data_IF_527502449717
#
_entry.id   IF_527502449717
#
_cell.length_a   1.000
_cell.length_b   1.000
_cell.length_c   1.000
_cell.angle_alpha   90.00
_cell.angle_beta   90.00
_cell.angle_gamma   90.00
#
_symmetry.space_group_name_H-M   'P 1'
#
loop_
_entity.id
_entity.type
_entity.pdbx_description
1 polymer ?
#
# COMPACT_ATOMS: atom_id res chain seq x y z
N UNK A 1 -11.78 -1.68 2.69
CA UNK A 1 -12.41 -0.76 1.94
C UNK A 1 -11.17 0.12 1.47
N UNK A 2 -11.49 0.59 -0.10
CA UNK A 2 -10.49 1.64 -0.17
C UNK A 2 -10.90 2.72 -0.68
N UNK A 3 -9.96 3.89 -0.49
CA UNK A 3 -10.38 5.04 -0.97
C UNK A 3 -9.76 5.62 -2.35
N UNK A 4 -9.84 6.90 -2.86
CA UNK A 4 -8.79 7.90 -3.25
C UNK A 4 -8.26 9.04 -2.89
N UNK A 5 -6.86 9.20 -2.67
CA UNK A 5 -6.41 10.64 -2.08
C UNK A 5 -5.12 11.20 -2.62
N UNK A 6 -4.59 12.24 -2.05
CA UNK A 6 -3.67 12.86 -2.56
C UNK A 6 -3.88 14.09 -3.38
N UNK A 7 -3.03 14.60 -4.01
CA UNK A 7 -3.24 16.01 -5.37
C UNK A 7 -2.47 15.62 -6.59
N UNK A 8 -3.43 15.55 -7.48
CA UNK A 8 -3.15 15.67 -8.84
C UNK A 8 -2.04 16.37 -9.53
N UNK A 9 -1.79 17.84 -8.96
CA UNK A 9 -0.98 19.05 -9.17
C UNK A 9 0.58 18.61 -8.71
N UNK A 10 0.52 17.12 -7.72
CA UNK A 10 1.94 16.93 -6.90
C UNK A 10 2.44 15.72 -7.50
N UNK A 11 1.60 15.14 -8.19
CA UNK A 11 1.88 13.52 -8.62
C UNK A 11 1.46 12.86 -7.49
N UNK A 12 0.62 13.23 -6.32
CA UNK A 12 0.64 12.06 -5.07
C UNK A 12 -1.04 11.76 -5.37
N UNK A 13 -1.87 11.91 -6.57
CA UNK A 13 -3.47 11.39 -6.23
C UNK A 13 -2.88 9.84 -6.45
N UNK A 14 -3.65 9.23 -5.81
CA UNK A 14 -3.65 7.98 -5.66
C UNK A 14 -4.79 6.90 -5.19
N UNK A 15 -4.43 5.61 -5.09
CA UNK A 15 -5.93 4.52 -4.49
C UNK A 15 -4.69 4.09 -2.92
N UNK A 16 -5.28 4.46 -2.75
CA UNK A 16 -5.61 3.82 -0.77
C UNK A 16 -5.93 2.10 -0.32
N UNK A 17 -4.99 1.24 0.21
CA UNK A 17 -5.99 0.07 0.63
C UNK A 17 -5.88 0.80 2.44
N UNK A 18 -7.47 0.54 2.91
CA UNK A 18 -7.52 1.24 4.22
C UNK A 18 -7.58 -0.42 4.78
N UNK A 19 -8.28 -1.06 4.20
CA UNK A 19 -8.46 -2.89 4.90
C UNK A 19 -8.96 -3.40 3.46
N UNK A 20 -7.89 -4.82 4.11
CA UNK A 20 -8.51 -6.05 3.07
C UNK A 20 -8.03 -7.20 4.12
N UNK A 21 -9.30 -7.76 4.23
CA UNK A 21 -9.05 -9.20 5.05
C UNK A 21 -9.86 -10.47 4.32
N UNK A 22 -9.46 -11.45 4.90
CA UNK A 22 -9.91 -12.73 4.38
C UNK A 22 -9.73 -13.59 5.65
N UNK A 23 -11.17 -14.38 5.61
CA UNK A 23 -11.44 -15.27 6.46
C UNK A 23 -10.71 -16.27 6.64
N UNK A 24 -10.34 -16.65 7.78
CA UNK A 24 -8.88 -18.19 7.87
C UNK A 24 -9.43 -19.40 6.55
N UNK A 25 -10.75 -19.50 6.72
CA UNK A 25 -11.24 -20.87 6.08
C UNK A 25 -11.40 -20.67 4.57
N UNK A 26 -10.86 -19.27 4.27
CA UNK A 26 -11.46 -19.04 2.57
C UNK A 26 -9.88 -18.02 2.12
N UNK A 27 -8.46 -18.37 2.95
CA UNK A 27 -7.61 -18.29 2.79
C UNK A 27 -6.70 -19.10 1.69
N UNK A 28 -6.04 -18.44 0.91
CA UNK A 28 -5.06 -19.40 -0.15
C UNK A 28 -5.98 -19.96 -0.99
N UNK A 29 -7.08 -19.20 -1.51
CA UNK A 29 -7.89 -19.14 -2.43
C UNK A 29 -7.75 -18.44 -3.60
N UNK A 30 -6.87 -17.36 -3.19
CA UNK A 30 -6.40 -16.06 -4.40
C UNK A 30 -7.63 -14.74 -4.35
N UNK A 31 -8.53 -14.98 -2.97
CA UNK A 31 -9.24 -14.26 -2.80
C UNK A 31 -8.99 -12.55 -2.66
N UNK A 32 -7.51 -12.24 -2.13
CA UNK A 32 -7.18 -11.18 -1.35
C UNK A 32 -6.05 -10.66 -2.86
N UNK A 33 -6.32 -11.68 -3.85
CA UNK A 33 -5.01 -11.16 -5.09
C UNK A 33 -6.24 -10.66 -5.81
N UNK A 34 -7.40 -11.15 -6.48
CA UNK A 34 -8.68 -10.57 -6.84
C UNK A 34 -9.24 -9.16 -6.48
N UNK A 35 -9.30 -8.98 -5.16
CA UNK A 35 -9.93 -8.11 -4.30
C UNK A 35 -9.26 -6.70 -5.06
N UNK A 36 -7.77 -7.34 -4.90
CA UNK A 36 -6.50 -6.21 -4.96
C UNK A 36 -6.49 -6.03 -6.22
N UNK A 37 -6.75 -6.23 -7.33
CA UNK A 37 -6.98 -6.29 -8.83
C UNK A 37 -7.77 -5.34 -9.24
N UNK A 38 -9.53 -5.37 -8.65
CA UNK A 38 -10.38 -4.80 -8.82
C UNK A 38 -10.22 -3.47 -8.14
N UNK A 39 -9.16 -3.30 -6.86
CA UNK A 39 -9.11 -2.00 -6.33
C UNK A 39 -8.44 -1.05 -7.36
N UNK A 40 -6.87 -1.77 -7.61
CA UNK A 40 -5.93 -1.45 -9.29
C UNK A 40 -7.13 -0.97 -10.06
N UNK A 41 -7.76 -1.77 -10.68
CA UNK A 41 -8.06 -1.24 -12.23
C UNK A 41 -9.38 -0.14 -11.63
N UNK A 42 -9.83 0.16 -10.41
CA UNK A 42 -10.71 1.38 -10.30
C UNK A 42 -9.56 2.65 -9.88
N UNK A 43 -8.33 2.41 -9.39
CA UNK A 43 -7.34 3.16 -9.40
C UNK A 43 -6.83 3.90 -10.94
N UNK A 44 -6.86 3.05 -11.74
CA UNK A 44 -5.85 3.29 -12.84
C UNK A 44 -7.27 3.79 -13.87
N UNK A 45 -8.60 3.80 -14.00
CA UNK A 45 -9.50 4.59 -14.26
C UNK A 45 -9.65 5.81 -13.33
N UNK A 46 -9.52 5.66 -12.49
CA UNK A 46 -9.49 7.13 -11.80
C UNK A 46 -8.13 7.93 -12.08
N UNK A 47 -7.14 7.60 -12.68
CA UNK A 47 -6.10 8.69 -13.11
C UNK A 47 -5.60 8.76 -12.27
N UNK A 48 -5.19 8.03 -10.99
CA UNK A 48 -3.90 7.25 -10.03
C UNK A 48 -2.78 6.94 -10.14
N UNK A 49 -1.88 7.88 -9.66
CA UNK A 49 -0.06 7.59 -10.03
C UNK A 49 0.31 6.00 -9.26
N UNK A 50 -0.15 5.47 -8.07
CA UNK A 50 -0.06 4.26 -7.65
C UNK A 50 -1.20 3.91 -6.51
N UNK A 51 -0.95 2.71 -6.14
CA UNK A 51 -1.83 2.34 -5.18
C UNK A 51 -0.38 1.65 -4.21
N UNK A 52 -1.15 2.47 -2.90
CA UNK A 52 -0.47 2.42 -1.55
C UNK A 52 -1.42 1.65 -0.54
N UNK A 53 -0.62 1.18 0.57
CA UNK A 53 -0.91 0.68 1.60
C UNK A 53 0.10 0.22 3.01
N UNK A 54 -0.47 0.89 4.45
CA UNK A 54 0.25 0.23 5.75
C UNK A 54 -0.08 -1.13 5.74
N UNK A 55 1.09 -1.89 5.89
CA UNK A 55 1.29 -3.10 6.54
C UNK A 55 1.83 -3.55 7.63
N UNK A 56 1.70 -3.57 9.00
CA UNK A 56 2.42 -4.22 9.77
C UNK A 56 4.06 -4.96 10.06
N UNK A 57 5.32 -4.26 9.93
CA UNK A 57 6.36 -5.37 9.40
C UNK A 57 6.25 -6.47 9.80
N UNK A 58 5.60 -6.92 10.73
CA UNK A 58 5.51 -8.61 11.43
C UNK A 58 4.65 -9.72 10.28
N UNK A 59 4.10 -8.65 9.83
CA UNK A 59 3.29 -9.60 8.70
C UNK A 59 3.63 -9.80 7.71
N UNK A 60 4.65 -11.05 7.60
CA UNK A 60 5.69 -11.39 6.43
C UNK A 60 4.62 -12.23 5.36
N UNK A 61 3.35 -12.64 5.65
CA UNK A 61 2.48 -13.17 4.94
C UNK A 61 1.91 -12.38 3.75
N UNK A 62 1.56 -10.87 4.27
CA UNK A 62 0.72 -9.95 3.66
C UNK A 62 1.35 -9.59 2.91
N UNK A 63 3.12 -9.17 4.05
CA UNK A 63 4.44 -8.76 2.97
C UNK A 63 4.42 -9.48 1.35
N UNK A 64 4.85 -10.70 2.14
CA UNK A 64 4.93 -11.54 0.68
C UNK A 64 3.87 -11.62 -0.50
N UNK A 65 2.80 -11.48 0.10
CA UNK A 65 1.67 -11.04 -0.78
C UNK A 65 1.94 -10.05 -1.43
N UNK A 66 1.74 -8.97 -0.88
CA UNK A 66 1.77 -7.26 -1.76
C UNK A 66 2.99 -7.14 -2.68
N UNK A 67 3.96 -8.12 -1.82
CA UNK A 67 4.90 -8.30 -3.15
C UNK A 67 5.49 -8.66 -4.21
N UNK A 68 4.58 -10.32 -4.36
CA UNK A 68 3.96 -10.76 -5.55
C UNK A 68 3.07 -10.00 -5.99
N UNK A 69 2.01 -9.12 -5.79
CA UNK A 69 1.51 -8.49 -7.03
C UNK A 69 1.98 -6.99 -7.19
N UNK A 70 3.67 -7.13 -6.79
CA UNK A 70 3.82 -6.38 -7.66
C UNK A 70 4.56 -5.01 -6.88
N UNK A 71 3.86 -4.90 -5.81
CA UNK A 71 4.08 -3.80 -4.27
C UNK A 71 5.75 -3.85 -4.10
N UNK A 72 6.02 -2.70 -3.85
CA UNK A 72 7.48 -2.43 -3.86
C UNK A 72 7.59 -1.53 -1.99
N UNK A 73 8.51 -1.89 -1.21
CA UNK A 73 8.34 -0.92 0.33
C UNK A 73 9.23 0.37 -0.31
N UNK A 74 8.48 1.25 -0.47
CA UNK A 74 8.38 2.55 -0.55
C UNK A 74 9.07 3.48 0.91
N UNK A 75 8.69 3.05 2.28
CA UNK A 75 9.10 3.58 3.39
C UNK A 75 8.98 2.79 4.70
N UNK A 76 9.50 3.08 5.54
CA UNK A 76 9.24 2.43 6.67
C UNK A 76 8.71 3.62 7.70
N UNK A 77 7.55 3.03 8.47
CA UNK A 77 6.91 3.92 9.34
C UNK A 77 7.18 3.80 10.59
N UNK A 78 7.42 4.33 11.60
CA UNK A 78 7.97 4.16 13.03
C UNK A 78 6.97 3.95 13.72
N UNK A 79 6.32 2.94 14.34
CA UNK A 79 5.47 3.31 15.84
C UNK A 79 3.45 3.49 15.00
N UNK A 80 3.85 3.24 14.20
CA UNK A 80 2.31 3.64 13.02
C UNK A 80 1.21 2.49 13.40
N UNK A 81 1.36 1.41 14.37
CA UNK A 81 0.11 0.72 15.17
C UNK A 81 0.91 0.75 16.62
N UNK A 82 -0.34 1.47 17.14
CA UNK A 82 0.12 1.17 18.67
C UNK A 82 -0.23 0.34 18.92
N UNK A 83 0.80 -0.24 20.18
CA UNK A 83 0.19 -1.73 20.83
C UNK A 83 1.09 -1.48 22.22
N UNK A 84 1.09 -3.36 22.30
CA UNK A 84 2.22 -2.83 23.40
C UNK A 84 3.24 -4.53 23.51
N UNK A 85 4.80 -3.79 22.98
CA UNK A 85 5.25 -2.31 21.96
C UNK A 85 4.40 -1.70 21.00
N UNK A 86 4.61 -0.88 20.72
CA UNK A 86 3.97 0.24 19.61
C UNK A 86 5.07 -1.08 18.52
N UNK A 87 4.53 -0.91 17.17
CA UNK A 87 4.77 -1.76 15.88
C UNK A 87 5.01 -0.79 14.62
N UNK A 88 6.15 -0.46 14.03
CA UNK A 88 6.57 -0.32 12.70
C UNK A 88 5.31 -0.23 11.45
N UNK A 89 5.14 0.10 10.60
CA UNK A 89 4.73 -0.29 9.19
C UNK A 89 5.93 -0.25 8.13
N UNK A 90 5.28 -0.48 7.05
CA UNK A 90 5.47 -0.43 5.65
C UNK A 90 4.70 0.19 4.85
N UNK A 91 4.70 1.26 4.48
CA UNK A 91 4.05 1.84 3.26
C UNK A 91 4.98 1.24 2.18
N UNK A 92 3.80 0.36 1.42
CA UNK A 92 4.24 -0.40 0.40
C UNK A 92 3.63 0.18 -0.60
N UNK A 93 3.84 0.36 -1.88
CA UNK A 93 3.13 1.06 -3.40
C UNK A 93 3.88 0.16 -4.39
N UNK A 94 2.60 0.33 -5.43
CA UNK A 94 2.26 -0.67 -6.84
C UNK A 94 2.15 0.71 -7.74
N UNK A 95 3.56 1.17 -8.97
CA UNK A 95 2.89 2.43 -10.00
C UNK A 95 1.71 1.81 -10.59
N UNK A 96 0.85 2.67 -10.98
CA UNK A 96 -0.20 2.69 -12.17
C UNK A 96 0.38 2.97 -13.51
N UNK A 97 -0.55 3.01 -14.26
CA UNK A 97 0.09 3.28 -15.58
C UNK A 97 0.55 5.18 -16.07
N UNK A 98 -0.12 5.59 -14.75
CA UNK A 98 0.14 7.07 -15.12
C UNK A 98 1.51 7.56 -14.45
N UNK A 99 1.84 7.03 -13.74
CA UNK A 99 3.48 7.02 -13.06
C UNK A 99 4.42 6.15 -13.77
N UNK A 100 4.38 7.06 -15.22
CA UNK A 100 5.40 6.40 -16.35
C UNK A 100 6.55 5.87 -15.80
N UNK A 101 7.09 7.17 -15.34
CA UNK A 101 8.79 7.51 -14.83
C UNK A 101 9.26 6.71 -13.71
N UNK A 102 8.17 5.30 -12.68
CA UNK A 102 8.09 5.15 -11.30
C UNK A 102 8.57 5.49 -10.40
N UNK A 103 8.03 7.09 -10.72
CA UNK A 103 9.03 8.24 -9.44
C UNK A 103 8.04 7.48 -7.67
N UNK A 104 6.85 7.54 -7.89
CA UNK A 104 6.36 7.35 -6.54
C UNK A 104 6.34 5.72 -6.00
N UNK A 105 7.32 4.75 -6.31
CA UNK A 105 8.03 3.95 -5.90
C UNK A 105 9.22 3.37 -5.50
N UNK A 106 9.97 4.71 -5.96
CA UNK A 106 11.45 4.80 -5.24
C UNK A 106 11.08 4.69 -4.11
N UNK A 107 12.37 3.84 -3.30
CA UNK A 107 12.38 3.84 -1.72
C UNK A 107 13.08 5.08 -1.32
N UNK A 108 12.04 5.67 -0.19
CA UNK A 108 13.03 6.38 1.21
C UNK A 108 13.76 5.56 1.89
N UNK A 109 14.80 6.50 2.16
CA UNK A 109 16.46 5.82 2.76
C UNK A 109 15.67 6.10 4.12
N UNK A 110 15.44 7.04 4.57
CA UNK A 110 14.88 7.49 6.14
C UNK A 110 13.69 7.24 6.31
N UNK A 111 13.24 6.33 7.28
CA UNK A 111 11.97 6.01 7.99
C UNK A 111 11.80 7.05 8.69
N UNK A 112 10.08 7.31 8.96
CA UNK A 112 9.48 8.65 9.37
C UNK A 112 8.69 8.08 10.45
N UNK A 113 7.82 9.29 10.75
CA UNK A 113 6.72 8.91 11.66
C UNK A 113 5.56 9.42 11.31
N UNK A 114 4.51 8.75 11.69
CA UNK A 114 3.19 8.71 11.44
C UNK A 114 2.55 10.58 10.98
N UNK A 115 3.15 11.03 11.42
CA UNK A 115 2.81 12.57 11.39
C UNK A 115 3.06 13.30 10.62
N UNK A 116 4.12 12.62 9.82
CA UNK A 116 5.07 13.58 8.63
C UNK A 116 4.53 12.22 7.18
N UNK A 117 3.51 11.53 7.59
CA UNK A 117 2.59 10.43 6.33
C UNK A 117 1.05 11.00 6.01
N UNK A 118 0.67 12.10 7.00
CA UNK A 118 -0.79 12.74 6.94
C UNK A 118 -0.91 13.58 5.72
#
# INVERSE_FOLDING_TARGET
MGKAEGSAAQETWHGHVTALSVAPEYRRLGLAAIMMNILEEISERKDCYFVDLFVRVSNEIATSMYTRLGYTVYRKVLEYYSGDPDEDAYDMRKALSKDKDKKSVIPLKNPVRPAEVE
#
